data_IF_357649854565
#
_entry.id   IF_357649854565
#
_cell.length_a   1.000
_cell.length_b   1.000
_cell.length_c   1.000
_cell.angle_alpha   90.00
_cell.angle_beta   90.00
_cell.angle_gamma   90.00
#
_symmetry.space_group_name_H-M   'P 1'
#
loop_
_entity.id
_entity.type
_entity.pdbx_description
1 polymer ?
#
# COMPACT_ATOMS: atom_id res chain seq x y z
N UNK A 1 -3.65 -38.71 -22.12
CA UNK A 1 -3.61 -38.35 -20.60
C UNK A 1 -4.60 -37.58 -20.11
N UNK A 2 -5.49 -37.85 -19.56
CA UNK A 2 -6.38 -37.13 -19.00
C UNK A 2 -6.46 -35.69 -18.54
N UNK A 3 -6.56 -35.00 -18.54
CA UNK A 3 -7.00 -33.77 -18.71
C UNK A 3 -8.08 -33.88 -17.29
N UNK A 4 -7.96 -34.33 -16.24
CA UNK A 4 -8.53 -34.45 -15.21
C UNK A 4 -8.95 -32.56 -15.05
N UNK A 5 -10.03 -32.14 -15.16
CA UNK A 5 -10.48 -30.84 -15.21
C UNK A 5 -10.98 -30.20 -13.67
N UNK A 6 -10.01 -30.15 -13.09
CA UNK A 6 -9.73 -29.44 -11.94
C UNK A 6 -11.06 -28.62 -11.71
N UNK A 7 -12.25 -28.48 -10.52
CA UNK A 7 -13.03 -27.27 -11.10
C UNK A 7 -12.49 -25.72 -11.02
N UNK A 8 -12.31 -24.69 -11.33
CA UNK A 8 -12.10 -23.64 -11.58
C UNK A 8 -11.99 -22.81 -9.82
N UNK A 9 -12.81 -23.47 -9.35
CA UNK A 9 -12.53 -22.68 -7.72
C UNK A 9 -11.33 -23.39 -6.94
N UNK A 10 -10.82 -24.75 -7.17
CA UNK A 10 -9.74 -24.74 -6.27
C UNK A 10 -8.43 -24.29 -6.67
N UNK A 11 -8.24 -23.83 -7.85
CA UNK A 11 -7.07 -23.00 -8.96
C UNK A 11 -7.24 -21.74 -8.54
N UNK A 12 -8.55 -20.67 -8.11
CA UNK A 12 -8.75 -19.90 -8.31
C UNK A 12 -8.38 -20.05 -6.01
N UNK A 13 -8.64 -20.63 -5.06
CA UNK A 13 -8.49 -21.02 -4.18
C UNK A 13 -6.44 -20.77 -3.80
N UNK A 14 -6.02 -21.51 -4.62
CA UNK A 14 -4.52 -21.94 -4.31
C UNK A 14 -4.10 -20.33 -4.94
N UNK A 15 -4.40 -20.03 -5.94
CA UNK A 15 -3.92 -18.13 -6.06
C UNK A 15 -4.41 -17.54 -5.08
N UNK A 16 -5.18 -17.59 -4.15
CA UNK A 16 -5.75 -16.66 -3.29
C UNK A 16 -4.71 -17.16 -2.12
N UNK A 17 -4.22 -18.22 -1.74
CA UNK A 17 -3.44 -18.36 -1.03
C UNK A 17 -2.31 -17.80 -1.17
N UNK A 18 -1.63 -17.76 -2.81
CA UNK A 18 -0.32 -17.18 -2.62
C UNK A 18 -0.34 -15.51 -2.37
N UNK A 19 -1.90 -15.42 -2.96
CA UNK A 19 -1.78 -13.56 -2.35
C UNK A 19 -1.95 -13.40 -0.87
N UNK A 20 -2.33 -14.24 0.22
CA UNK A 20 -2.57 -14.26 1.50
C UNK A 20 -0.86 -14.33 2.04
N UNK A 21 -0.12 -15.12 1.60
CA UNK A 21 1.10 -15.19 2.27
C UNK A 21 1.74 -14.37 1.44
N UNK A 22 2.25 -13.43 0.09
CA UNK A 22 2.58 -12.05 -0.15
C UNK A 22 2.13 -11.38 0.83
N UNK A 23 0.60 -11.17 1.46
CA UNK A 23 -0.17 -9.96 2.58
C UNK A 23 -0.01 -10.23 3.75
N UNK A 24 0.38 -11.38 4.35
CA UNK A 24 1.43 -11.86 5.72
C UNK A 24 3.19 -11.68 5.40
N UNK A 25 3.63 -12.13 4.65
CA UNK A 25 5.18 -12.54 4.37
C UNK A 25 5.52 -11.04 3.44
N UNK A 26 4.87 -10.09 3.47
CA UNK A 26 5.86 -8.88 2.23
C UNK A 26 7.01 -8.81 2.66
N UNK A 27 7.36 -8.27 4.30
CA UNK A 27 8.51 -7.23 4.91
C UNK A 27 9.84 -8.53 4.86
N UNK A 28 9.44 -10.07 4.60
CA UNK A 28 10.20 -11.05 4.58
C UNK A 28 11.17 -11.05 3.13
N UNK A 29 12.14 -12.01 3.03
CA UNK A 29 13.02 -12.04 2.05
C UNK A 29 12.21 -13.78 1.36
N UNK A 30 11.11 -13.31 0.83
CA UNK A 30 10.39 -13.73 -0.18
C UNK A 30 10.25 -13.45 -1.22
N UNK A 31 10.67 -15.01 -2.07
CA UNK A 31 10.67 -14.75 -3.48
C UNK A 31 9.55 -15.47 -4.52
N UNK A 32 9.95 -15.46 -6.00
CA UNK A 32 9.09 -15.79 -6.48
C UNK A 32 8.51 -17.02 -6.26
N UNK A 33 9.49 -18.68 -5.95
CA UNK A 33 9.50 -20.02 -5.48
C UNK A 33 8.64 -20.11 -4.34
N UNK A 34 9.34 -19.43 -3.21
CA UNK A 34 8.39 -19.01 -2.12
C UNK A 34 7.02 -19.20 -2.18
N UNK A 35 6.46 -17.90 -3.45
CA UNK A 35 4.78 -17.41 -3.17
C UNK A 35 4.24 -18.82 -4.71
N UNK A 36 5.20 -19.07 -5.06
CA UNK A 36 4.48 -20.10 -6.06
C UNK A 36 4.26 -22.04 -5.68
N UNK A 37 5.29 -22.01 -4.55
CA UNK A 37 5.07 -23.49 -3.77
C UNK A 37 4.32 -22.89 -2.91
N UNK A 38 3.86 -22.05 -2.16
CA UNK A 38 2.54 -21.94 -1.31
C UNK A 38 1.02 -21.97 -2.47
N UNK A 39 1.48 -21.68 -3.31
CA UNK A 39 -0.14 -22.24 -4.13
C UNK A 39 0.34 -23.62 -4.97
N UNK A 40 1.03 -24.01 -4.83
CA UNK A 40 1.59 -25.77 -5.52
C UNK A 40 1.77 -25.69 -6.81
N UNK A 41 2.05 -24.54 -7.46
CA UNK A 41 2.22 -24.39 -8.87
C UNK A 41 3.70 -24.10 -9.58
N UNK A 42 4.00 -24.87 -10.57
CA UNK A 42 5.31 -24.32 -11.06
C UNK A 42 5.50 -22.95 -11.69
N UNK A 43 6.43 -22.15 -11.09
CA UNK A 43 6.76 -20.81 -11.31
C UNK A 43 5.88 -20.10 -12.67
N UNK A 44 6.35 -20.55 -14.06
CA UNK A 44 5.83 -20.28 -14.81
C UNK A 44 3.92 -20.09 -15.20
N UNK A 45 3.52 -21.28 -14.77
CA UNK A 45 2.07 -21.49 -14.88
C UNK A 45 1.70 -20.43 -13.49
N UNK A 46 2.21 -20.19 -12.49
CA UNK A 46 1.55 -19.75 -11.48
C UNK A 46 1.62 -17.90 -12.01
N UNK A 47 3.07 -17.61 -12.47
CA UNK A 47 2.82 -16.10 -13.06
C UNK A 47 1.86 -15.99 -14.21
N UNK A 48 1.42 -16.76 -15.11
CA UNK A 48 0.50 -16.84 -16.08
C UNK A 48 -1.09 -16.55 -15.13
N UNK A 49 -0.86 -17.28 -14.52
CA UNK A 49 -2.45 -17.60 -13.60
C UNK A 49 -2.33 -16.44 -12.86
N UNK A 50 -1.94 -15.94 -11.87
CA UNK A 50 -1.87 -15.13 -11.19
C UNK A 50 -2.28 -13.83 -11.85
N UNK A 51 -1.14 -13.62 -12.65
CA UNK A 51 -1.56 -12.18 -13.62
C UNK A 51 -2.91 -12.03 -14.15
N UNK A 52 -3.41 -13.21 -14.63
CA UNK A 52 -5.02 -13.20 -15.66
C UNK A 52 -6.06 -13.37 -14.37
N UNK A 53 -5.46 -13.20 -13.40
CA UNK A 53 -6.70 -12.75 -12.03
C UNK A 53 -7.07 -11.60 -11.14
N UNK A 54 -5.28 -10.75 -11.24
CA UNK A 54 -4.85 -9.83 -10.36
C UNK A 54 -4.34 -8.83 -11.29
N UNK A 55 -4.58 -9.11 -12.61
CA UNK A 55 -3.81 -7.96 -13.90
C UNK A 55 -2.33 -7.92 -13.58
N UNK A 56 -1.72 -8.57 -12.64
CA UNK A 56 -0.21 -7.82 -12.50
C UNK A 56 0.72 -9.67 -12.01
N UNK A 57 2.32 -9.13 -12.28
CA UNK A 57 2.53 -10.63 -11.56
C UNK A 57 2.55 -10.69 -10.12
N UNK A 58 3.37 -12.01 -9.61
CA UNK A 58 3.47 -12.37 -8.19
C UNK A 58 4.33 -10.70 -7.92
N UNK A 59 5.52 -10.93 -8.32
CA UNK A 59 6.35 -9.66 -7.88
C UNK A 59 6.00 -8.34 -8.16
N UNK A 60 5.04 -7.85 -9.10
CA UNK A 60 4.90 -6.51 -8.85
C UNK A 60 3.45 -6.33 -8.02
N UNK A 61 3.12 -7.46 -7.62
CA UNK A 61 1.99 -7.20 -6.81
C UNK A 61 2.69 -7.00 -5.44
N UNK A 62 3.70 -7.97 -5.22
CA UNK A 62 4.98 -7.76 -3.71
C UNK A 62 5.32 -6.47 -3.63
N UNK A 63 5.97 -6.18 -4.63
CA UNK A 63 6.34 -4.33 -4.62
C UNK A 63 5.13 -3.41 -4.33
N UNK A 64 4.02 -3.55 -4.83
CA UNK A 64 2.93 -2.71 -4.69
C UNK A 64 2.68 -2.81 -3.12
N UNK A 65 2.64 -3.89 -2.85
CA UNK A 65 1.76 -4.27 -0.83
C UNK A 65 3.45 -3.60 -0.25
N UNK A 66 4.19 -3.86 -0.53
CA UNK A 66 5.32 -2.91 0.10
C UNK A 66 5.68 -1.36 -0.08
N UNK A 67 5.17 -1.14 -1.43
CA UNK A 67 5.23 0.23 -1.20
C UNK A 67 3.81 0.96 -0.35
N UNK A 68 2.88 0.32 -0.57
CA UNK A 68 1.81 0.95 0.28
C UNK A 68 1.78 0.90 1.50
N UNK A 69 2.70 -0.54 2.01
CA UNK A 69 2.95 -0.09 3.53
C UNK A 69 4.14 0.94 3.99
N UNK A 70 4.92 0.83 2.69
CA UNK A 70 6.16 2.67 3.14
C UNK A 70 5.32 3.75 3.18
N UNK A 71 4.35 3.68 2.13
CA UNK A 71 3.81 5.25 2.64
C UNK A 71 2.78 5.13 4.07
N UNK A 72 2.42 4.38 4.47
CA UNK A 72 1.70 4.49 5.67
C UNK A 72 3.00 4.35 6.89
N UNK A 73 3.92 4.03 6.70
CA UNK A 73 5.07 3.97 7.81
C UNK A 73 5.77 5.42 7.91
N UNK A 74 5.80 5.97 6.22
CA UNK A 74 6.05 7.48 6.34
C UNK A 74 4.99 8.64 6.60
N UNK A 75 4.08 8.22 6.61
CA UNK A 75 2.78 9.20 7.36
C UNK A 75 3.03 9.21 8.68
N UNK A 76 3.44 7.90 9.22
CA UNK A 76 3.46 8.09 10.76
C UNK A 76 4.46 8.87 11.27
N UNK A 77 5.61 8.93 10.19
CA UNK A 77 6.95 9.92 10.49
C UNK A 77 8.08 9.04 10.49
N UNK A 78 7.99 7.74 10.14
CA UNK A 78 8.93 6.75 10.03
C UNK A 78 9.87 7.46 9.38
N UNK A 79 11.04 7.15 9.12
CA UNK A 79 12.81 7.61 8.58
C UNK A 79 12.35 6.29 7.39
N UNK A 80 12.88 7.30 6.15
CA UNK A 80 13.16 6.72 4.59
C UNK A 80 13.68 5.54 4.94
N UNK A 81 15.17 5.48 5.39
CA UNK A 81 15.80 4.17 5.41
C UNK A 81 15.03 3.13 6.60
N UNK A 82 14.46 3.34 7.97
CA UNK A 82 13.40 2.46 8.40
C UNK A 82 12.13 1.87 7.60
N UNK A 83 11.73 2.74 7.10
CA UNK A 83 10.56 2.11 6.03
C UNK A 83 10.72 1.38 5.02
N UNK A 84 12.29 1.21 4.45
CA UNK A 84 13.17 0.83 3.32
C UNK A 84 12.94 -1.08 4.10
N UNK A 85 13.79 -0.68 5.31
CA UNK A 85 14.10 -2.38 5.90
C UNK A 85 12.92 -2.79 6.68
N UNK A 86 11.96 -1.87 7.36
CA UNK A 86 10.62 -2.52 7.33
C UNK A 86 9.87 -3.17 6.42
N UNK A 87 9.30 -2.73 5.15
CA UNK A 87 8.65 -3.20 4.14
C UNK A 87 9.73 -3.88 3.13
N UNK A 88 11.12 -4.46 3.92
CA UNK A 88 11.73 -5.49 2.94
C UNK A 88 12.72 -5.53 2.15
N UNK A 89 13.26 -4.16 1.98
CA UNK A 89 14.39 -3.97 0.83
C UNK A 89 15.24 -4.17 1.49
N UNK A 90 16.42 -4.25 1.24
CA UNK A 90 18.13 -4.06 1.55
C UNK A 90 18.86 -3.13 1.51
N UNK A 91 18.22 -2.82 0.06
CA UNK A 91 18.09 -1.51 -0.70
C UNK A 91 18.18 0.18 -0.91
N UNK A 92 18.33 1.06 -0.38
CA UNK A 92 17.62 2.08 -0.06
C UNK A 92 17.81 2.65 -1.49
N UNK A 93 18.25 2.57 -2.49
CA UNK A 93 18.48 2.71 -4.08
C UNK A 93 17.91 2.29 -4.33
N UNK A 94 17.35 0.70 -4.56
CA UNK A 94 16.13 0.23 -4.94
C UNK A 94 14.94 0.74 -4.72
N UNK A 95 14.92 0.65 -3.06
CA UNK A 95 13.43 1.18 -2.76
C UNK A 95 13.02 2.17 -3.21
N UNK A 96 14.09 3.55 -3.25
CA UNK A 96 13.71 4.86 -3.12
C UNK A 96 12.88 5.04 -5.36
N UNK A 97 13.95 4.38 -5.85
CA UNK A 97 13.47 3.86 -7.70
C UNK A 97 12.45 3.12 -7.39
N UNK A 98 12.01 2.25 -6.90
CA UNK A 98 10.40 1.25 -7.28
C UNK A 98 9.43 2.46 -6.71
N UNK A 99 9.36 3.40 -5.15
CA UNK A 99 8.88 4.16 -4.39
C UNK A 99 8.48 4.95 -5.72
N UNK A 100 9.17 6.18 -6.31
CA UNK A 100 8.93 7.34 -7.19
C UNK A 100 8.40 6.52 -8.42
N UNK A 101 8.87 5.52 -8.74
CA UNK A 101 8.34 4.99 -10.11
C UNK A 101 6.68 4.90 -9.77
N UNK A 102 5.91 4.50 -8.59
CA UNK A 102 4.83 4.23 -8.87
C UNK A 102 4.11 4.96 -7.71
N UNK A 103 4.66 5.93 -7.28
CA UNK A 103 3.86 6.75 -6.31
C UNK A 103 4.03 8.51 -6.84
N UNK A 104 4.85 8.13 -8.48
CA UNK A 104 5.33 9.76 -8.57
C UNK A 104 6.27 10.90 -7.50
N UNK A 105 6.62 10.48 -6.74
CA UNK A 105 7.34 11.47 -5.91
C UNK A 105 8.37 10.13 -4.94
N UNK A 106 9.62 11.48 -4.66
CA UNK A 106 10.44 10.44 -3.62
C UNK A 106 9.94 9.90 -2.49
N UNK A 107 10.31 8.84 -1.78
CA UNK A 107 10.17 9.32 -0.36
C UNK A 107 9.99 10.03 0.81
N UNK A 108 11.26 10.89 0.33
CA UNK A 108 11.23 11.62 1.23
C UNK A 108 10.55 13.44 1.08
N UNK A 109 10.08 13.25 -0.14
CA UNK A 109 9.11 14.21 -1.38
C UNK A 109 7.64 13.63 -0.39
N UNK A 110 7.26 12.80 -0.15
CA UNK A 110 5.93 12.49 -0.01
C UNK A 110 5.61 12.49 1.30
N UNK A 111 7.27 12.19 2.47
CA UNK A 111 6.65 12.37 3.71
C UNK A 111 6.36 13.86 4.40
N UNK A 112 7.66 14.54 3.22
CA UNK A 112 7.69 15.92 3.42
C UNK A 112 5.81 16.64 3.11
N UNK A 113 5.21 16.28 2.22
CA UNK A 113 4.33 16.89 1.62
C UNK A 113 3.12 16.42 2.56
N UNK A 114 3.09 15.01 3.15
CA UNK A 114 2.01 14.41 3.97
C UNK A 114 2.37 15.26 5.50
N UNK A 115 3.40 15.64 5.94
CA UNK A 115 3.59 15.76 6.87
C UNK A 115 3.26 17.63 6.80
N UNK A 116 3.46 18.24 5.97
CA UNK A 116 2.93 19.65 5.65
C UNK A 116 1.15 20.21 5.37
N UNK A 117 0.90 18.33 4.40
CA UNK A 117 -0.75 18.68 4.31
C UNK A 117 -1.12 18.65 5.92
N UNK A 118 -0.93 17.40 7.05
CA UNK A 118 -1.39 17.56 8.20
C UNK A 118 -0.90 18.73 9.07
N UNK A 119 0.02 19.17 8.75
CA UNK A 119 0.15 20.83 9.88
C UNK A 119 -0.98 21.68 9.25
N UNK A 120 -1.17 21.77 7.62
CA UNK A 120 -2.23 22.76 7.09
C UNK A 120 -3.19 22.43 8.06
N UNK A 121 -4.31 21.11 7.91
CA UNK A 121 -5.61 20.55 8.27
C UNK A 121 -5.82 20.85 9.75
N UNK A 122 -4.02 20.87 10.56
CA UNK A 122 -4.49 21.17 12.02
C UNK A 122 -4.49 22.51 12.52
N UNK A 123 -4.02 23.63 11.88
CA UNK A 123 -3.56 25.09 11.98
C UNK A 123 -5.17 25.43 11.21
N UNK A 124 -5.66 25.41 10.27
CA UNK A 124 -6.90 25.75 9.02
C UNK A 124 -8.17 24.73 9.47
N UNK A 125 -8.77 23.90 9.92
CA UNK A 125 -9.27 22.47 9.77
C UNK A 125 -10.38 23.15 8.54
N UNK A 126 -11.12 24.33 9.05
CA UNK A 126 -12.30 24.75 8.25
C UNK A 126 -11.86 25.15 6.74
N UNK A 127 -10.52 24.64 6.02
CA UNK A 127 -10.23 25.12 4.62
C UNK A 127 -10.67 23.76 4.06
N UNK A 128 -9.97 22.75 4.55
CA UNK A 128 -10.37 21.46 4.07
C UNK A 128 -12.15 20.97 4.26
N UNK A 129 -12.75 21.66 4.20
CA UNK A 129 -14.51 21.38 4.96
C UNK A 129 -15.18 22.17 3.83
N UNK A 130 -16.00 22.04 2.65
CA UNK A 130 -16.66 22.64 1.96
C UNK A 130 -17.35 23.72 2.81
N UNK A 131 -17.59 24.69 1.99
CA UNK A 131 -18.09 25.55 2.88
C UNK A 131 -19.71 25.77 3.25
N UNK A 132 -19.98 25.71 2.43
CA UNK A 132 -21.59 25.13 2.24
C UNK A 132 -21.96 24.26 3.41
N UNK A 133 -21.30 22.99 3.76
CA UNK A 133 -21.15 21.76 5.06
C UNK A 133 -21.08 22.34 6.18
N UNK A 134 -19.55 23.03 5.90
CA UNK A 134 -18.98 23.83 7.81
C UNK A 134 -20.22 25.05 7.93
N UNK A 135 -21.19 25.57 7.11
CA UNK A 135 -22.14 26.47 7.35
C UNK A 135 -23.57 26.11 7.60
N UNK A 136 -23.81 24.91 7.03
CA UNK A 136 -24.96 24.36 7.55
C UNK A 136 -24.75 23.68 9.49
N UNK A 137 -23.24 23.06 9.52
CA UNK A 137 -23.37 23.23 10.84
C UNK A 137 -22.31 23.62 11.56
N UNK A 138 -22.95 24.85 11.20
CA UNK A 138 -23.16 26.38 12.33
C UNK A 138 -21.14 26.60 12.61
N UNK A 139 -20.49 26.37 11.40
CA UNK A 139 -18.96 26.56 12.07
C UNK A 139 -18.09 27.67 11.49
N UNK A 140 -19.12 27.89 10.89
CA UNK A 140 -18.67 29.18 10.19
C UNK A 140 -19.20 30.62 10.84
N UNK A 141 -20.10 30.55 11.27
CA UNK A 141 -20.76 31.54 12.47
C UNK A 141 -20.20 32.37 13.66
N UNK A 142 -18.95 31.29 13.88
CA UNK A 142 -18.25 31.30 15.28
C UNK A 142 -16.85 31.97 15.14
N UNK A 143 -16.65 32.71 13.88
CA UNK A 143 -15.19 33.23 13.88
C UNK A 143 -14.34 33.57 15.07
N UNK A 144 -14.87 33.74 16.13
CA UNK A 144 -14.03 33.72 17.43
C UNK A 144 -14.06 32.29 18.39
N UNK A 145 -12.88 31.78 17.88
CA UNK A 145 -12.13 30.58 18.25
C UNK A 145 -12.10 31.01 19.80
N UNK A 146 -13.20 30.75 20.86
CA UNK A 146 -13.21 30.88 22.24
C UNK A 146 -14.03 28.92 22.49
N UNK A 147 -13.81 28.55 22.71
CA UNK A 147 -14.10 26.83 23.20
C UNK A 147 -15.24 27.32 23.85
N UNK A 148 -16.59 27.16 23.58
CA UNK A 148 -17.63 26.56 24.47
C UNK A 148 -17.97 25.93 25.62
N UNK A 149 -17.00 26.27 26.83
CA UNK A 149 -17.08 26.01 28.06
C UNK A 149 -18.39 25.36 28.31
N UNK A 150 -18.45 23.44 28.21
CA UNK A 150 -19.85 23.21 28.75
C UNK A 150 -19.83 23.91 30.16
#
# INVERSE_FOLDING_TARGET
>A
MTTEQYPKVYLYRRIVQAKLYIDRYYSEKIDLDNISDEAHFSKFHFIRLFKSIYGKTPNQYLTEVRIERAKHLLEQGDLVSEACNLVGYESLSTFSGLFSKIVGKSPNQYASDFNQRKKNIQEKPLAFVPKCYAFMHGWTENSNFEEVKK
#
